data_IF_152209927532
#
_entry.id   IF_152209927532
#
_cell.length_a   1.000
_cell.length_b   1.000
_cell.length_c   1.000
_cell.angle_alpha   90.00
_cell.angle_beta   90.00
_cell.angle_gamma   90.00
#
_symmetry.space_group_name_H-M   'P 1'
#
loop_
_entity.id
_entity.type
_entity.pdbx_description
1 polymer ?
#
# COMPACT_ATOMS: atom_id res chain seq x y z
N UNK A 1 6.72 8.26 18.96
CA UNK A 1 5.41 7.70 19.07
C UNK A 1 4.76 7.54 18.14
N UNK A 2 5.27 6.13 17.29
CA UNK A 2 5.33 5.73 16.26
C UNK A 2 3.76 4.90 16.18
N UNK A 3 2.66 5.80 16.29
CA UNK A 3 1.36 5.04 15.92
C UNK A 3 1.19 5.07 14.15
N UNK A 4 1.91 3.78 14.41
CA UNK A 4 1.53 2.86 12.84
C UNK A 4 0.29 2.96 12.20
N UNK A 5 -0.07 3.89 11.24
CA UNK A 5 -0.95 3.65 10.93
C UNK A 5 -1.37 2.75 9.68
N UNK A 6 -2.35 2.44 9.85
CA UNK A 6 -3.05 1.24 9.03
C UNK A 6 -4.72 1.31 8.49
N UNK A 7 -5.00 0.78 7.86
CA UNK A 7 -6.46 1.79 6.91
C UNK A 7 -6.58 3.10 6.74
N UNK A 8 -5.91 3.87 6.94
CA UNK A 8 -5.81 5.37 6.35
C UNK A 8 -6.09 5.91 4.91
N UNK A 9 -6.88 6.29 4.33
CA UNK A 9 -7.25 7.61 3.29
C UNK A 9 -6.52 8.75 3.58
N UNK A 10 -5.86 8.81 2.27
CA UNK A 10 -5.52 10.68 1.34
C UNK A 10 -5.83 10.77 0.79
N UNK A 11 -6.16 11.73 0.21
CA UNK A 11 -7.06 12.66 -0.51
C UNK A 11 -6.69 13.94 -1.51
N UNK A 12 -6.03 15.03 -0.03
CA UNK A 12 -5.54 16.34 -0.58
C UNK A 12 -4.41 16.08 -0.90
N UNK A 13 -4.02 17.03 -1.93
CA UNK A 13 -2.25 17.18 -2.57
C UNK A 13 -1.96 18.46 -1.69
N UNK A 14 -1.20 18.38 -1.92
CA UNK A 14 -0.20 19.95 -1.87
C UNK A 14 0.23 20.36 -3.91
N UNK A 15 -0.66 21.20 -3.90
CA UNK A 15 -0.45 21.62 -5.09
C UNK A 15 0.45 21.70 -6.00
N UNK A 16 1.62 21.78 -5.69
CA UNK A 16 3.07 21.51 -6.56
C UNK A 16 3.08 19.98 -7.35
N UNK A 17 2.35 19.26 -6.62
CA UNK A 17 2.94 18.21 -7.41
C UNK A 17 1.38 17.08 -7.79
N UNK A 18 1.33 17.07 -9.21
CA UNK A 18 -0.07 16.43 -9.89
C UNK A 18 0.95 15.16 -10.43
N UNK A 19 1.36 14.65 -10.00
CA UNK A 19 2.30 13.70 -10.67
C UNK A 19 1.63 12.18 -10.14
N UNK A 20 1.25 11.15 -11.13
CA UNK A 20 0.83 9.83 -10.45
C UNK A 20 1.59 9.15 -9.96
N UNK A 21 0.78 8.87 -8.87
CA UNK A 21 1.74 8.14 -7.69
C UNK A 21 1.54 6.36 -7.71
N UNK A 22 0.49 5.88 -8.37
CA UNK A 22 -0.42 4.56 -8.22
C UNK A 22 -0.14 4.34 -9.99
N UNK A 23 0.58 2.83 -10.03
CA UNK A 23 -0.41 1.86 -11.41
C UNK A 23 -1.50 0.85 -10.43
N UNK A 24 -1.50 0.49 -11.38
CA UNK A 24 -2.84 -0.72 -11.70
C UNK A 24 -1.83 -1.93 -12.05
N UNK A 25 -2.22 -3.31 -12.12
CA UNK A 25 -1.92 -4.32 -12.39
C UNK A 25 -1.30 -4.29 -14.14
N UNK A 26 -2.31 -3.58 -14.62
CA UNK A 26 -1.71 -3.09 -15.88
C UNK A 26 -0.34 -2.88 -16.21
N UNK A 27 0.30 -1.91 -14.82
CA UNK A 27 1.48 -1.02 -15.00
C UNK A 27 1.31 0.14 -15.93
N UNK A 28 -0.36 0.85 -15.96
CA UNK A 28 -1.15 2.14 -16.18
C UNK A 28 -1.05 2.72 -15.21
N UNK A 29 -0.50 4.02 -15.01
CA UNK A 29 -0.26 5.14 -14.02
C UNK A 29 -1.90 5.53 -13.86
N UNK A 30 -2.36 5.57 -12.75
CA UNK A 30 -3.52 6.10 -12.47
C UNK A 30 -3.21 7.49 -12.23
N UNK A 31 -4.09 8.64 -13.30
CA UNK A 31 -4.02 9.81 -13.56
C UNK A 31 -4.95 10.58 -12.26
N UNK A 32 -4.25 11.77 -12.30
CA UNK A 32 -4.40 12.70 -10.85
C UNK A 32 -5.16 13.96 -11.43
N UNK A 33 -5.95 13.46 -12.59
CA UNK A 33 -6.45 14.81 -13.14
C UNK A 33 -7.27 15.76 -12.52
N UNK A 34 -6.72 17.16 -12.07
CA UNK A 34 -7.44 17.58 -11.21
C UNK A 34 -7.41 17.37 -9.37
N UNK A 35 -7.21 18.70 -8.57
CA UNK A 35 -6.68 18.79 -7.37
C UNK A 35 -7.73 17.40 -6.23
N UNK A 36 -8.61 17.01 -6.80
CA UNK A 36 -8.81 15.64 -6.82
C UNK A 36 -8.20 14.19 -7.03
N UNK A 37 -7.29 14.27 -5.94
CA UNK A 37 -5.85 13.24 -6.28
C UNK A 37 -7.03 11.59 -6.45
N UNK A 38 -6.00 10.90 -6.75
CA UNK A 38 -6.05 9.37 -6.64
C UNK A 38 -6.17 9.26 -5.08
N UNK A 39 -6.99 8.59 -4.35
CA UNK A 39 -6.97 8.27 -2.60
C UNK A 39 -6.67 7.14 -2.76
N UNK A 40 -5.15 7.48 -2.18
CA UNK A 40 -4.47 6.31 -1.56
C UNK A 40 -5.33 5.30 -0.47
N UNK A 41 -5.18 4.42 -0.17
CA UNK A 41 -5.74 3.69 1.22
C UNK A 41 -4.44 2.39 1.72
N UNK A 42 -4.17 3.32 2.69
CA UNK A 42 -2.68 2.78 3.36
C UNK A 42 -3.23 1.22 3.77
N UNK A 43 -2.65 0.26 3.63
CA UNK A 43 -2.94 -0.97 4.08
C UNK A 43 -1.61 -0.74 5.37
N UNK A 44 -0.66 -0.79 5.48
CA UNK A 44 0.29 -0.38 6.69
C UNK A 44 1.36 0.79 6.09
N UNK A 45 1.91 1.12 7.32
CA UNK A 45 3.16 1.67 7.38
C UNK A 45 4.27 0.98 7.70
N UNK A 46 5.61 0.83 7.41
CA UNK A 46 6.73 1.04 8.08
C UNK A 46 7.64 1.62 8.77
N UNK A 47 8.61 2.00 9.17
CA UNK A 47 9.20 2.91 9.65
C UNK A 47 9.29 4.12 8.60
N UNK A 48 9.61 3.35 7.46
CA UNK A 48 10.55 4.18 5.95
C UNK A 48 9.53 4.34 5.38
N UNK A 49 8.43 3.26 4.90
CA UNK A 49 8.14 2.88 3.60
C UNK A 49 6.16 2.91 4.18
N UNK A 50 5.64 3.29 2.72
CA UNK A 50 4.17 3.58 3.00
C UNK A 50 3.61 2.39 1.59
N UNK A 51 3.01 1.51 2.17
CA UNK A 51 2.36 0.37 1.60
C UNK A 51 0.50 0.66 1.48
N UNK A 52 0.60 1.07 0.10
CA UNK A 52 -1.14 1.72 -0.61
C UNK A 52 -1.81 1.37 -1.63
N UNK A 53 -2.90 0.83 -1.31
CA UNK A 53 -3.88 0.73 -2.57
C UNK A 53 -4.73 2.03 -3.20
N UNK A 54 -5.27 1.63 -3.97
CA UNK A 54 -5.65 2.81 -4.92
C UNK A 54 -7.26 2.59 -4.39
N UNK A 55 -7.94 4.37 -4.14
CA UNK A 55 -9.71 4.00 -4.02
C UNK A 55 -10.24 5.32 -5.01
N UNK A 56 -10.88 4.31 -6.14
CA UNK A 56 -11.48 4.83 -7.74
C UNK A 56 -13.21 5.03 -6.66
N UNK A 57 -13.60 6.31 -7.06
CA UNK A 57 -14.82 6.43 -7.43
C UNK A 57 -15.73 5.79 -8.48
N UNK A 58 -16.69 4.87 -8.61
CA UNK A 58 -17.52 4.54 -9.39
C UNK A 58 -18.72 4.90 -9.79
N UNK A 59 -18.02 5.39 -11.18
CA UNK A 59 -19.03 6.52 -12.01
C UNK A 59 -19.46 5.32 -13.32
N UNK A 60 -20.53 5.61 -14.29
CA UNK A 60 -21.13 5.02 -15.03
C UNK A 60 -19.80 4.88 -16.05
N UNK A 61 -19.36 5.59 -15.77
CA UNK A 61 -18.48 5.70 -16.99
C UNK A 61 -17.09 4.28 -16.90
N UNK A 62 -16.80 4.02 -15.75
CA UNK A 62 -15.45 2.99 -15.86
C UNK A 62 -16.77 1.63 -14.65
N UNK A 63 -17.61 1.68 -14.56
CA UNK A 63 -18.05 0.66 -14.21
C UNK A 63 -18.40 -0.53 -14.70
N UNK A 64 -18.11 -0.74 -16.25
CA UNK A 64 -18.64 -2.07 -17.04
C UNK A 64 -16.82 -2.65 -16.60
N UNK A 65 -15.82 -2.20 -16.28
CA UNK A 65 -14.05 -1.78 -16.28
C UNK A 65 -14.25 -2.51 -14.52
N UNK A 66 -15.00 -1.95 -13.83
CA UNK A 66 -14.73 -2.71 -12.65
C UNK A 66 -15.33 -3.62 -12.14
N UNK A 67 -16.88 -4.29 -12.76
CA UNK A 67 -17.68 -5.11 -12.28
C UNK A 67 -16.49 -6.53 -13.00
N UNK A 68 -16.05 -6.02 -14.12
CA UNK A 68 -14.74 -7.24 -14.88
C UNK A 68 -14.09 -7.43 -14.01
N UNK A 69 -13.46 -6.74 -13.12
CA UNK A 69 -12.50 -7.16 -11.96
C UNK A 69 -12.83 -6.79 -10.53
N UNK A 70 -14.34 -7.54 -10.30
CA UNK A 70 -14.37 -7.40 -8.97
C UNK A 70 -14.06 -8.26 -8.11
N UNK A 71 -13.66 -9.85 -8.72
CA UNK A 71 -12.88 -10.78 -7.93
C UNK A 71 -11.57 -10.11 -7.50
N UNK A 72 -11.14 -9.45 -8.12
CA UNK A 72 -9.56 -8.87 -7.25
C UNK A 72 -9.77 -7.28 -6.36
N UNK A 73 -11.17 -6.70 -6.08
CA UNK A 73 -11.47 -5.36 -5.95
C UNK A 73 -12.58 -5.40 -4.08
N UNK A 74 -12.52 -4.78 -3.66
CA UNK A 74 -13.48 -4.54 -2.83
C UNK A 74 -14.47 -3.31 -3.10
N UNK A 75 -15.86 -3.40 -3.47
CA UNK A 75 -17.09 -2.86 -3.82
C UNK A 75 -17.52 -2.31 -2.48
N UNK A 76 -17.41 -0.60 -2.02
CA UNK A 76 -18.64 -0.06 -1.20
C UNK A 76 -19.36 0.28 -1.93
N UNK A 77 -20.75 -1.05 -1.60
CA UNK A 77 -21.82 -0.47 -1.96
C UNK A 77 -22.34 1.09 -1.15
N UNK A 78 -23.05 1.83 -1.76
CA UNK A 78 -23.51 3.04 -1.42
C UNK A 78 -22.92 3.93 0.01
N UNK A 79 -21.93 3.38 0.36
CA UNK A 79 -21.14 4.21 1.10
C UNK A 79 -20.19 4.62 0.31
N UNK A 80 -19.29 5.68 0.92
CA UNK A 80 -17.89 6.57 0.72
C UNK A 80 -16.81 5.25 1.66
N UNK A 81 -15.59 5.41 0.69
CA UNK A 81 -14.21 5.22 2.55
C UNK A 81 -15.08 6.03 3.19
N UNK A 82 -14.97 6.96 3.75
CA UNK A 82 -15.21 7.87 4.63
C UNK A 82 -16.76 7.31 5.63
N UNK A 83 -16.96 6.37 5.20
CA UNK A 83 -18.32 5.94 5.58
C UNK A 83 -19.86 6.55 5.45
N UNK A 84 -19.65 7.51 4.67
CA UNK A 84 -20.42 8.36 4.42
C UNK A 84 -21.69 7.86 3.20
N UNK A 85 -22.88 7.93 3.51
CA UNK A 85 -23.89 7.75 2.33
C UNK A 85 -23.11 8.66 1.36
N UNK A 86 -23.41 8.44 -0.06
CA UNK A 86 -23.71 9.09 -1.15
C UNK A 86 -24.26 10.60 -1.54
N UNK A 87 -23.83 11.38 -1.23
CA UNK A 87 -24.83 12.54 -1.97
C UNK A 87 -24.58 12.69 -3.23
N UNK A 88 -25.73 12.15 -4.53
CA UNK A 88 -25.44 12.77 -5.82
C UNK A 88 -25.38 11.23 -6.39
N UNK A 89 -24.99 11.71 -7.83
CA UNK A 89 -25.01 10.52 -9.04
C UNK A 89 -23.81 9.44 -9.00
N UNK A 90 -22.52 9.83 -8.07
CA UNK A 90 -22.13 8.08 -7.80
C UNK A 90 -23.11 7.18 -6.71
N UNK A 91 -22.18 5.98 -7.78
CA UNK A 91 -22.81 4.88 -7.66
C UNK A 91 -22.44 4.39 -6.24
N UNK A 92 -20.75 4.23 -6.04
CA UNK A 92 -19.60 3.29 -5.06
C UNK A 92 -18.47 3.43 -4.80
N UNK A 93 -17.58 3.53 -4.29
CA UNK A 93 -16.16 3.42 -3.97
C UNK A 93 -15.63 1.78 -4.55
N UNK A 94 -14.65 1.91 -5.22
CA UNK A 94 -13.96 0.69 -5.23
C UNK A 94 -12.45 0.88 -5.02
N UNK A 95 -11.86 0.21 -3.89
CA UNK A 95 -10.27 -0.35 -3.23
C UNK A 95 -10.00 -2.04 -4.28
N UNK A 96 -8.87 -1.04 -5.16
CA UNK A 96 -8.08 -2.39 -5.92
C UNK A 96 -7.14 -2.56 -5.09
N UNK A 97 -7.18 -4.03 -5.04
CA UNK A 97 -7.10 -5.04 -4.11
C UNK A 97 -6.09 -6.07 -5.14
N UNK A 98 -5.83 -5.94 -6.52
CA UNK A 98 -5.05 -6.16 -7.13
C UNK A 98 -3.19 -5.71 -7.59
N UNK A 99 -3.10 -4.55 -7.39
CA UNK A 99 -1.92 -4.39 -6.83
C UNK A 99 -1.85 -3.39 -5.93
N UNK A 100 -0.43 -3.45 -5.45
CA UNK A 100 0.31 -2.41 -4.23
C UNK A 100 1.21 -1.62 -4.44
N UNK A 101 0.97 -0.19 -4.49
CA UNK A 101 2.12 1.23 -4.54
C UNK A 101 2.36 1.06 -3.15
N UNK A 102 4.21 1.32 -3.46
CA UNK A 102 4.85 1.45 -2.36
C UNK A 102 5.64 3.07 -2.88
N UNK A 103 5.97 3.53 -1.65
CA UNK A 103 6.69 4.93 -1.40
C UNK A 103 7.40 5.21 -0.43
N UNK A 104 8.54 5.50 -0.09
CA UNK A 104 9.30 6.09 1.22
C UNK A 104 8.53 7.15 1.77
N UNK A 105 8.27 6.81 3.14
CA UNK A 105 7.25 7.50 3.53
C UNK A 105 7.53 8.80 4.25
N UNK A 106 8.61 9.39 4.16
CA UNK A 106 8.53 11.07 4.07
C UNK A 106 8.48 11.85 2.88
N UNK A 107 8.54 10.83 1.95
CA UNK A 107 8.03 11.22 0.37
C UNK A 107 6.90 11.38 0.26
N UNK A 108 5.89 10.03 0.87
CA UNK A 108 4.42 10.12 0.78
C UNK A 108 3.89 11.13 1.37
N UNK A 109 4.22 11.38 2.96
CA UNK A 109 3.82 12.55 3.60
C UNK A 109 3.81 13.90 3.34
N UNK A 110 5.15 14.36 2.48
CA UNK A 110 5.22 15.50 1.93
C UNK A 110 4.14 16.00 0.93
N UNK A 111 3.61 14.87 0.07
CA UNK A 111 2.57 15.14 -0.85
C UNK A 111 1.17 15.68 -0.22
N UNK A 112 0.64 15.19 0.93
CA UNK A 112 -0.49 15.53 1.38
C UNK A 112 -0.28 17.20 2.67
N UNK A 113 -1.93 17.40 1.93
CA UNK A 113 -1.90 18.64 3.08
C UNK A 113 -1.66 18.18 4.72
N UNK A 114 -0.93 19.13 5.70
CA UNK A 114 -0.99 18.25 6.70
C UNK A 114 -2.43 18.42 7.28
N UNK A 115 -2.86 19.53 7.68
CA UNK A 115 -4.24 19.72 8.43
C UNK A 115 -5.55 19.73 7.73
N UNK A 116 -5.33 18.72 6.83
CA UNK A 116 -6.99 18.41 5.93
C UNK A 116 -7.50 17.46 6.81
N UNK A 117 -8.60 17.38 6.68
CA UNK A 117 -9.45 16.20 7.49
C UNK A 117 -9.75 15.04 7.03
N UNK A 118 -9.79 14.91 5.41
CA UNK A 118 -9.33 13.80 4.76
C UNK A 118 -8.48 13.05 4.58
N UNK A 119 -7.03 13.47 4.73
CA UNK A 119 -5.72 12.87 5.22
C UNK A 119 -5.34 12.55 6.19
N UNK A 120 -5.37 11.12 6.32
CA UNK A 120 -5.11 10.55 7.41
C UNK A 120 -6.47 10.09 8.30
N UNK A 121 -7.22 10.03 7.11
CA UNK A 121 -8.79 8.94 7.82
C UNK A 121 -8.62 8.09 8.06
N UNK A 122 -9.06 7.30 9.12
CA UNK A 122 -8.97 6.14 9.73
C UNK A 122 -10.25 5.48 9.00
N UNK A 123 -10.17 4.48 8.21
CA UNK A 123 -11.24 3.12 7.81
C UNK A 123 -11.98 2.74 8.81
N UNK A 124 -13.15 2.50 8.61
CA UNK A 124 -14.18 1.75 9.62
C UNK A 124 -13.11 0.04 9.53
N UNK A 125 -13.15 -0.26 10.84
CA UNK A 125 -12.61 -1.56 10.47
C UNK A 125 -12.93 -2.86 9.45
N UNK A 126 -14.56 -2.83 9.49
CA UNK A 126 -15.05 -3.65 8.56
C UNK A 126 -14.55 -3.58 7.16
N UNK A 127 -14.13 -2.54 6.84
CA UNK A 127 -13.62 -1.82 5.70
C UNK A 127 -12.42 -2.71 5.64
N UNK A 128 -12.00 -2.42 6.49
CA UNK A 128 -10.26 -3.19 6.64
C UNK A 128 -10.43 -4.28 6.54
N UNK A 129 -10.82 -5.12 7.33
CA UNK A 129 -11.26 -6.42 7.45
C UNK A 129 -11.63 -7.25 5.82
N UNK A 130 -12.47 -6.34 5.19
CA UNK A 130 -12.65 -6.74 3.90
C UNK A 130 -11.70 -6.38 2.57
N UNK A 131 -11.33 -5.81 2.96
CA UNK A 131 -9.33 -5.87 2.38
C UNK A 131 -9.06 -6.19 2.47
N UNK A 132 -7.96 -6.86 3.69
CA UNK A 132 -7.25 -7.76 4.18
C UNK A 132 -7.69 -9.15 3.37
N UNK A 133 -9.05 -9.36 3.70
CA UNK A 133 -9.41 -10.66 3.17
C UNK A 133 -9.31 -10.46 1.80
N UNK A 134 -9.44 -9.34 0.96
CA UNK A 134 -9.04 -9.70 -0.68
C UNK A 134 -7.84 -9.70 -0.99
N UNK A 135 -7.43 -9.05 -0.55
CA UNK A 135 -5.49 -9.20 -0.36
C UNK A 135 -5.28 -10.10 0.21
N UNK A 136 -5.67 -11.27 0.86
CA UNK A 136 -5.06 -12.67 1.09
C UNK A 136 -5.75 -13.46 -0.38
N UNK A 137 -6.78 -13.70 -0.64
CA UNK A 137 -7.34 -14.31 -1.82
C UNK A 137 -6.13 -13.88 -3.32
N UNK A 138 -5.55 -12.78 -3.23
CA UNK A 138 -4.85 -11.99 -4.40
C UNK A 138 -3.57 -12.52 -3.95
N UNK A 139 -2.94 -12.46 -2.90
CA UNK A 139 -1.53 -12.87 -2.64
C UNK A 139 -0.94 -13.24 -3.47
N UNK A 140 -1.00 -14.34 -4.16
CA UNK A 140 -0.04 -14.94 -5.18
C UNK A 140 -0.11 -13.94 -6.51
N UNK A 141 -0.78 -13.16 -6.98
CA UNK A 141 -1.24 -12.89 -8.02
C UNK A 141 -1.25 -10.95 -7.90
N UNK A 142 -0.56 -10.81 -6.77
CA UNK A 142 -0.17 -9.14 -6.62
C UNK A 142 0.85 -8.56 -7.65
N UNK A 143 0.24 -7.47 -7.90
CA UNK A 143 1.46 -6.44 -8.44
C UNK A 143 1.69 -5.76 -7.73
N UNK A 144 3.11 -5.48 -7.80
CA UNK A 144 3.87 -4.48 -6.73
C UNK A 144 4.89 -3.28 -7.86
N UNK A 145 4.43 -1.91 -7.08
CA UNK A 145 4.64 -1.02 -7.51
C UNK A 145 5.58 0.03 -6.73
N UNK A 146 6.55 0.76 -6.59
CA UNK A 146 7.60 1.42 -6.14
C UNK A 146 8.10 2.93 -6.87
N UNK A 147 7.12 3.57 -6.61
CA UNK A 147 7.52 5.36 -6.64
C UNK A 147 9.10 5.63 -6.05
N UNK A 148 10.16 5.61 -6.74
CA UNK A 148 11.78 5.73 -6.16
C UNK A 148 12.02 7.40 -6.15
N UNK A 149 10.90 7.96 -6.65
CA UNK A 149 11.46 10.02 -6.76
C UNK A 149 10.43 10.57 -7.71
N UNK A 150 10.70 11.80 -7.57
CA UNK A 150 10.23 12.83 -8.75
C UNK A 150 11.18 13.54 -9.61
N UNK A 151 11.19 13.43 -11.07
CA UNK A 151 12.06 14.30 -12.13
C UNK A 151 11.31 14.58 -13.14
N UNK A 152 12.26 16.11 -13.39
CA UNK A 152 11.56 16.58 -14.71
C UNK A 152 10.21 16.62 -14.88
N UNK A 153 9.16 16.43 -14.23
CA UNK A 153 8.04 16.44 -14.88
C UNK A 153 7.60 15.31 -14.50
N UNK A 154 8.01 14.04 -14.27
CA UNK A 154 8.07 12.77 -14.01
C UNK A 154 8.47 11.55 -13.04
N UNK A 155 7.73 10.76 -12.86
CA UNK A 155 7.39 9.89 -11.53
C UNK A 155 8.78 8.95 -12.53
N UNK A 156 9.39 8.78 -11.41
CA UNK A 156 10.67 7.66 -11.05
C UNK A 156 9.92 6.52 -10.50
N UNK A 157 10.37 5.23 -10.99
CA UNK A 157 9.60 3.68 -10.80
C UNK A 157 10.58 2.94 -10.63
N UNK A 158 10.55 2.07 -9.03
CA UNK A 158 11.62 1.30 -9.50
C UNK A 158 12.35 -0.22 -9.88
N UNK A 159 11.01 -0.11 -11.44
CA UNK A 159 11.14 -0.96 -12.00
C UNK A 159 12.07 -0.43 -13.65
N UNK A 160 11.95 1.27 -13.77
CA UNK A 160 13.01 1.60 -14.72
C UNK A 160 14.67 1.43 -14.06
N UNK A 161 14.71 0.60 -12.84
CA UNK A 161 16.31 0.85 -12.76
C UNK A 161 16.49 -0.49 -13.42
N UNK A 162 15.81 -1.25 -14.15
CA UNK A 162 15.89 -2.58 -14.82
C UNK A 162 16.47 -2.70 -16.71
N UNK A 163 16.47 -1.36 -16.66
CA UNK A 163 17.37 -0.75 -17.77
C UNK A 163 19.47 -1.10 -17.76
N UNK A 164 19.55 -1.31 -16.64
CA UNK A 164 21.18 -2.05 -16.49
C UNK A 164 20.70 -3.11 -15.61
N UNK A 165 22.57 -3.72 -15.64
CA UNK A 165 22.09 -5.34 -14.97
C UNK A 165 22.58 -4.90 -13.91
N UNK A 166 22.99 -4.08 -13.19
CA UNK A 166 22.97 -3.44 -11.60
C UNK A 166 21.69 -3.11 -11.00
N UNK A 167 21.04 -2.33 -11.81
CA UNK A 167 19.89 -1.90 -11.37
C UNK A 167 18.77 -3.52 -11.93
N UNK A 168 18.42 -4.57 -13.03
CA UNK A 168 18.07 -5.86 -12.15
C UNK A 168 18.23 -6.26 -11.31
N UNK A 169 19.52 -6.42 -11.06
CA UNK A 169 19.68 -7.14 -9.14
C UNK A 169 19.23 -6.25 -8.09
N UNK A 170 19.01 -5.40 -8.51
CA UNK A 170 18.57 -4.50 -7.16
C UNK A 170 16.83 -4.78 -7.33
N UNK A 171 16.53 -4.10 -8.50
CA UNK A 171 15.04 -4.75 -8.56
C UNK A 171 14.58 -6.46 -8.10
N UNK A 172 15.33 -7.28 -8.27
CA UNK A 172 14.88 -8.56 -7.48
C UNK A 172 15.10 -8.46 -6.52
N UNK A 173 16.22 -8.03 -5.54
CA UNK A 173 16.44 -7.94 -4.32
C UNK A 173 15.38 -6.94 -3.82
N UNK A 174 14.92 -5.80 -4.28
CA UNK A 174 13.78 -5.52 -3.77
C UNK A 174 12.63 -5.97 -3.88
N UNK A 175 12.43 -6.65 -4.67
CA UNK A 175 11.20 -7.71 -5.32
C UNK A 175 10.54 -8.37 -4.10
N UNK A 176 11.93 -8.88 -3.97
CA UNK A 176 11.89 -10.27 -2.86
C UNK A 176 11.46 -9.83 -1.48
N UNK A 177 12.21 -9.03 -1.33
CA UNK A 177 11.62 -8.13 0.23
C UNK A 177 10.47 -7.42 0.41
N UNK A 178 10.01 -6.53 -0.61
CA UNK A 178 8.67 -6.27 -0.28
C UNK A 178 7.13 -7.41 -0.59
N UNK A 179 7.64 -8.33 -2.02
CA UNK A 179 6.72 -9.61 -1.35
C UNK A 179 6.65 -10.35 -0.21
N UNK A 180 8.13 -10.37 0.25
CA UNK A 180 8.00 -10.95 2.01
C UNK A 180 7.34 -10.21 2.88
N UNK A 181 7.61 -8.81 2.74
CA UNK A 181 6.82 -7.99 3.50
C UNK A 181 5.27 -7.94 3.91
N UNK A 182 5.00 -7.76 2.45
CA UNK A 182 3.58 -7.81 2.40
C UNK A 182 3.32 -8.97 2.20
N UNK A 183 3.95 -10.42 1.78
CA UNK A 183 2.82 -11.63 2.16
C UNK A 183 2.39 -12.06 3.74
N UNK A 184 3.99 -11.43 4.16
CA UNK A 184 3.80 -11.33 5.96
C UNK A 184 2.71 -10.47 6.58
N UNK A 185 2.35 -9.26 6.13
CA UNK A 185 1.29 -8.50 6.77
C UNK A 185 0.13 -8.77 6.65
N UNK A 186 -0.19 -9.64 5.15
CA UNK A 186 -1.57 -10.31 5.09
C UNK A 186 -1.88 -11.47 5.45
N UNK A 187 -1.02 -12.43 6.26
CA UNK A 187 -0.69 -13.76 6.39
C UNK A 187 -1.43 -13.70 7.90
N UNK A 188 -0.49 -12.66 8.12
CA UNK A 188 -0.22 -12.83 9.91
C UNK A 188 -1.91 -12.12 10.46
N UNK A 189 -2.00 -11.18 9.10
CA UNK A 189 -3.65 -11.11 9.70
C UNK A 189 -4.58 -11.96 9.57
N UNK A 190 -4.71 -12.54 8.54
CA UNK A 190 -5.44 -13.97 8.21
C UNK A 190 -5.37 -15.16 9.06
N UNK A 191 -4.11 -15.15 10.03
CA UNK A 191 -3.95 -15.92 10.82
C UNK A 191 -4.38 -15.26 12.73
N UNK A 192 -5.17 -14.34 12.48
CA UNK A 192 -5.85 -13.84 13.46
C UNK A 192 -7.05 -14.51 13.70
N UNK A 193 -7.81 -15.04 14.84
CA UNK A 193 -8.87 -15.72 15.60
C UNK A 193 -10.31 -14.74 14.64
N UNK A 194 -11.15 -15.43 14.03
CA UNK A 194 -11.99 -14.70 13.26
C UNK A 194 -13.23 -14.19 14.30
N UNK A 195 -12.93 -14.82 15.62
CA UNK A 195 -14.14 -14.06 16.42
C UNK A 195 -13.20 -13.01 17.04
N UNK A 196 -12.01 -12.66 17.16
CA UNK A 196 -11.53 -12.01 18.15
C UNK A 196 -11.41 -10.07 16.63
N UNK A 197 -11.81 -10.60 15.80
CA UNK A 197 -11.78 -9.74 14.73
C UNK A 197 -13.37 -9.41 14.80
N UNK A 198 -13.89 -10.13 14.89
CA UNK A 198 -15.65 -9.93 14.76
C UNK A 198 -16.08 -8.77 16.02
N UNK A 199 -15.88 -9.39 16.87
CA UNK A 199 -16.02 -8.50 18.31
C UNK A 199 -15.50 -6.73 18.09
N UNK A 200 -14.43 -6.97 17.01
CA UNK A 200 -14.08 -5.58 17.48
C UNK A 200 -14.74 -4.95 16.36
N UNK A 201 -15.03 -5.58 15.11
CA UNK A 201 -15.11 -4.63 13.76
C UNK A 201 -16.42 -3.30 13.97
N UNK A 202 -16.81 -3.13 15.37
CA UNK A 202 -17.85 -2.10 15.60
C UNK A 202 -17.17 -0.91 16.54
N UNK A 203 -15.94 -1.30 16.97
CA UNK A 203 -15.33 -0.47 17.86
C UNK A 203 -13.88 0.09 17.16
N UNK A 204 -13.84 1.41 16.15
CA UNK A 204 -12.88 1.50 15.63
C UNK A 204 -11.49 1.50 16.96
N UNK A 205 -11.28 2.15 18.12
CA UNK A 205 -10.64 2.14 18.85
C UNK A 205 -10.10 0.91 20.05
N UNK A 206 -11.19 -0.15 19.65
CA UNK A 206 -10.66 -1.15 20.20
C UNK A 206 -9.91 -2.12 19.10
N UNK A 207 -10.41 -2.10 18.08
CA UNK A 207 -9.67 -2.73 16.41
C UNK A 207 -8.18 -2.49 16.36
N UNK A 208 -8.20 -1.09 16.36
CA UNK A 208 -6.42 -0.60 16.40
C UNK A 208 -5.84 -0.53 17.33
N UNK A 209 -5.88 -0.87 19.10
CA UNK A 209 -5.60 -1.07 19.63
C UNK A 209 -4.77 -2.69 19.54
N UNK A 210 -6.05 -3.86 19.58
CA UNK A 210 -5.76 -4.78 19.12
C UNK A 210 -4.82 -5.05 17.91
N UNK A 211 -4.69 -4.87 17.02
CA UNK A 211 -4.37 -4.97 15.42
C UNK A 211 -3.03 -4.46 15.22
N UNK A 212 -2.95 -3.14 15.73
CA UNK A 212 -1.50 -2.41 15.96
C UNK A 212 -0.14 -2.98 16.19
N UNK A 213 -0.40 -3.46 17.45
CA UNK A 213 1.02 -4.41 17.72
C UNK A 213 1.03 -5.62 17.19
N UNK A 214 0.64 -6.33 16.41
CA UNK A 214 0.37 -7.93 15.69
C UNK A 214 1.34 -7.07 15.08
N UNK A 215 1.03 -6.23 13.61
CA UNK A 215 2.03 -5.95 12.52
C UNK A 215 3.04 -5.28 12.82
N UNK A 216 2.95 -4.34 14.02
CA UNK A 216 4.47 -3.84 14.61
C UNK A 216 5.44 -4.99 14.97
N UNK A 217 5.14 -6.09 15.75
CA UNK A 217 6.10 -7.30 15.88
C UNK A 217 6.29 -8.29 14.85
N UNK A 218 5.46 -8.27 13.80
CA UNK A 218 5.73 -9.32 12.72
C UNK A 218 6.85 -8.28 11.43
N UNK A 219 6.70 -6.89 11.45
CA UNK A 219 7.24 -6.26 10.73
C UNK A 219 8.87 -6.01 10.98
N UNK A 220 8.62 -5.82 12.48
CA UNK A 220 10.13 -5.59 13.05
C UNK A 220 10.97 -7.15 12.53
N UNK A 221 10.30 -8.34 12.79
CA UNK A 221 10.90 -9.46 12.76
C UNK A 221 11.44 -9.69 11.42
N UNK A 222 10.40 -9.27 9.98
CA UNK A 222 10.80 -9.54 8.90
C UNK A 222 12.24 -8.09 8.34
N UNK A 223 11.82 -7.13 9.06
CA UNK A 223 13.29 -6.16 8.99
C UNK A 223 13.94 -6.63 9.12
N UNK A 224 14.46 -6.84 10.37
CA UNK A 224 15.64 -7.53 10.98
C UNK A 224 16.32 -8.57 10.26
N UNK A 225 15.37 -9.73 9.86
CA UNK A 225 16.05 -10.28 8.93
C UNK A 225 16.59 -10.00 7.64
N UNK A 226 16.20 -9.28 7.02
CA UNK A 226 16.95 -8.68 5.58
C UNK A 226 18.31 -8.20 6.01
N UNK A 227 18.05 -7.05 7.15
CA UNK A 227 19.74 -6.80 7.99
C UNK A 227 20.94 -7.95 8.48
N UNK A 228 20.17 -8.93 8.80
CA UNK A 228 20.59 -10.36 8.73
C UNK A 228 21.49 -10.75 7.66
N UNK A 229 20.39 -11.27 6.25
CA UNK A 229 21.21 -11.21 5.09
C UNK A 229 22.42 -10.80 4.51
N UNK A 230 22.07 -9.01 4.44
CA UNK A 230 22.34 -8.27 3.71
C UNK A 230 24.05 -7.84 4.64
N UNK A 231 24.07 -8.31 6.15
CA UNK A 231 25.40 -8.47 6.65
C UNK A 231 26.40 -9.31 6.40
N UNK A 232 25.55 -10.43 5.81
CA UNK A 232 26.06 -12.17 5.91
C UNK A 232 26.02 -11.57 4.42
N UNK A 233 25.60 -10.63 3.00
CA UNK A 233 26.19 -11.05 1.54
C UNK A 233 27.65 -10.25 1.61
N UNK A 234 27.66 -8.82 2.75
CA UNK A 234 28.67 -8.03 2.70
C UNK A 234 29.96 -8.89 3.22
N UNK A 235 29.73 -9.23 4.45
CA UNK A 235 30.67 -10.76 4.47
C UNK A 235 31.83 -11.57 3.79
N UNK A 236 30.56 -12.06 2.84
CA UNK A 236 31.20 -13.30 1.40
C UNK A 236 31.95 -12.52 1.06
N UNK A 237 31.62 -11.28 0.50
CA UNK A 237 32.24 -10.31 -0.88
C UNK A 237 33.76 -10.00 0.06
N UNK A 238 33.48 -9.39 0.99
CA UNK A 238 34.83 -9.06 1.93
C UNK A 238 35.66 -10.01 2.04
N UNK A 239 35.48 -11.41 2.31
CA UNK A 239 36.30 -12.35 1.80
C UNK A 239 36.84 -13.26 0.71
N UNK A 240 35.58 -12.93 -0.12
CA UNK A 240 36.44 -13.57 -1.31
C UNK A 240 37.31 -12.38 -2.39
N UNK A 241 37.35 -11.36 -2.28
CA UNK A 241 38.30 -10.33 -1.99
C UNK A 241 39.84 -10.68 -1.73
N UNK A 242 39.87 -11.33 -0.15
CA UNK A 242 40.86 -11.36 0.45
C UNK A 242 41.84 -12.70 -0.16
N UNK A 243 41.13 -13.59 -0.89
CA UNK A 243 41.63 -14.61 -1.73
C UNK A 243 42.10 -14.56 -2.91
N UNK A 244 42.20 -13.52 -3.54
CA UNK A 244 42.68 -13.01 -4.51
C UNK A 244 43.75 -12.64 -5.01
N UNK A 245 44.29 -11.69 -3.82
CA UNK A 245 45.46 -11.13 -4.04
C UNK A 245 46.59 -12.51 -3.61
#
# INVERSE_FOLDING_TARGET
MNSRMFGTVFRFRNLDNTLPIAKDKYFEPIDTSGNKLHRPYVVFYSDDMVYYLTVKTLKRENEASVYRNQDTNVILLNKTVYNQAFKGKTLDNVIDCSSVNIMDRELFEQLFEKDSFKNNYQLAPWIYDQVMNKLYENKNNLVLHEVTGFNDNKVEWMIDKTKTEQGRLEYEKWRTRVERVITTVIETYHSISRDEIEKRLNNQDEYVKFISPIYYNELEYVYNSFETDDKWEEYQKSNSNKHKM
#
